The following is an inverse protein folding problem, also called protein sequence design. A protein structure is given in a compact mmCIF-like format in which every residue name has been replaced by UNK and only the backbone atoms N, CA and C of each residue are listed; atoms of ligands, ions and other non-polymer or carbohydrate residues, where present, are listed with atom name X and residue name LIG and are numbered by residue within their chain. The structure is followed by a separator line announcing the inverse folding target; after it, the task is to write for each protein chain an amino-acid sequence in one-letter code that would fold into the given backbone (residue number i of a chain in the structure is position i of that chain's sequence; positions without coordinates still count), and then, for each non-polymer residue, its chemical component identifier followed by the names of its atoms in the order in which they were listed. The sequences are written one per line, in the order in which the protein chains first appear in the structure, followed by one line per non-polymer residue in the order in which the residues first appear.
data_IF_719301136695
#
_entry.id   IF_719301136695
#
_cell.length_a   1.000
_cell.length_b   1.000
_cell.length_c   1.000
_cell.angle_alpha   90.00
_cell.angle_beta   90.00
_cell.angle_gamma   90.00
#
_symmetry.space_group_name_H-M   'P 1'
#
loop_
_entity.id
_entity.type
_entity.pdbx_description
1 polymer ?
#
# COMPACT_ATOMS: atom_id res chain seq x y z
N UNK A 1 -43.13 -6.66 -83.75
CA UNK A 1 -44.01 -4.60 -83.47
C UNK A 1 -45.12 -5.70 -82.56
N UNK A 2 -45.52 -4.79 -81.94
CA UNK A 2 -45.27 -3.92 -80.93
C UNK A 2 -44.45 -4.74 -80.19
N UNK A 3 -44.07 -4.26 -78.69
CA UNK A 3 -44.24 -3.51 -77.31
C UNK A 3 -43.51 -3.40 -76.09
N UNK A 4 -43.25 -2.91 -75.67
CA UNK A 4 -42.34 -2.16 -74.37
C UNK A 4 -43.50 -2.24 -72.90
N UNK A 5 -43.04 -2.68 -72.07
CA UNK A 5 -43.78 -1.89 -70.55
C UNK A 5 -42.25 -1.92 -69.48
N UNK A 6 -41.61 -0.80 -69.03
CA UNK A 6 -40.63 -1.14 -68.07
C UNK A 6 -41.27 -0.54 -66.80
N UNK A 7 -41.36 -1.24 -65.43
CA UNK A 7 -41.37 -0.75 -64.26
C UNK A 7 -40.26 -1.00 -63.40
N UNK A 8 -39.39 0.14 -63.72
CA UNK A 8 -38.59 0.42 -62.58
C UNK A 8 -39.22 0.67 -60.99
N UNK A 9 -38.64 -0.04 -60.08
CA UNK A 9 -38.82 -0.11 -58.88
C UNK A 9 -37.54 -0.02 -58.32
N UNK A 10 -37.02 0.84 -56.79
CA UNK A 10 -35.94 1.65 -56.09
C UNK A 10 -35.50 0.60 -55.27
N UNK A 11 -34.17 0.91 -55.43
CA UNK A 11 -33.16 1.09 -54.15
C UNK A 11 -33.37 0.23 -53.15
N UNK A 12 -31.78 -0.43 -52.79
CA UNK A 12 -31.11 -0.36 -51.46
C UNK A 12 -30.47 -2.18 -51.48
N UNK A 13 -30.24 -3.25 -52.00
CA UNK A 13 -29.72 -4.10 -51.18
C UNK A 13 -28.61 -3.64 -50.26
N UNK A 14 -28.47 -3.95 -49.15
CA UNK A 14 -27.30 -4.14 -47.90
C UNK A 14 -26.08 -4.06 -48.12
N UNK A 15 -25.51 -2.68 -47.32
CA UNK A 15 -23.61 -3.29 -47.82
C UNK A 15 -23.74 -3.31 -46.09
N UNK A 16 -23.02 -4.29 -45.49
CA UNK A 16 -23.07 -4.25 -44.30
C UNK A 16 -21.63 -4.82 -44.33
N UNK A 17 -21.34 -5.28 -42.56
CA UNK A 17 -19.96 -6.13 -42.57
C UNK A 17 -18.31 -5.65 -42.92
N UNK A 18 -18.00 -4.16 -42.04
CA UNK A 18 -16.86 -3.78 -42.22
C UNK A 18 -16.43 -2.98 -40.86
N UNK A 19 -16.86 -3.21 -39.67
CA UNK A 19 -16.79 -2.77 -38.22
C UNK A 19 -16.62 -3.40 -37.05
N UNK A 20 -15.54 -4.26 -36.99
CA UNK A 20 -15.12 -5.17 -35.76
C UNK A 20 -13.68 -4.96 -35.23
N UNK A 21 -12.66 -3.87 -35.40
CA UNK A 21 -11.29 -4.09 -35.29
C UNK A 21 -10.71 -2.83 -34.55
N UNK A 22 -12.35 -2.73 -33.79
CA UNK A 22 -12.07 -1.60 -32.29
C UNK A 22 -10.92 -2.48 -31.17
N UNK A 23 -9.57 -2.91 -31.64
CA UNK A 23 -9.05 -3.59 -30.96
C UNK A 23 -8.85 -3.07 -29.50
N UNK A 24 -9.12 -4.00 -28.09
CA UNK A 24 -9.38 -3.60 -26.72
C UNK A 24 -8.01 -3.17 -26.43
N UNK A 25 -7.65 -1.64 -26.70
CA UNK A 25 -6.52 -0.73 -25.69
C UNK A 25 -7.19 -0.96 -24.81
N UNK A 26 -7.32 -1.83 -23.84
CA UNK A 26 -7.52 -2.04 -22.44
C UNK A 26 -5.98 -1.48 -22.18
N UNK A 27 -5.91 -0.23 -20.73
CA UNK A 27 -5.08 0.40 -20.61
C UNK A 27 -4.53 -1.37 -20.00
N UNK A 28 -3.05 -1.55 -20.03
CA UNK A 28 -2.43 -2.25 -19.10
C UNK A 28 -2.22 -1.45 -17.71
N UNK A 29 -3.20 -1.98 -17.09
CA UNK A 29 -2.47 -1.73 -15.13
C UNK A 29 -1.91 -2.81 -14.67
N UNK A 30 -0.45 -2.02 -15.13
CA UNK A 30 0.49 -2.72 -14.42
C UNK A 30 0.19 -2.62 -12.86
N UNK A 31 -0.41 -4.15 -12.04
CA UNK A 31 -0.15 -3.89 -11.02
C UNK A 31 0.65 -3.34 -9.97
N UNK A 32 0.56 -2.01 -9.12
CA UNK A 32 1.18 -1.65 -8.68
C UNK A 32 2.12 -3.03 -7.75
N UNK A 33 3.45 -3.31 -7.66
CA UNK A 33 4.29 -4.22 -7.15
C UNK A 33 5.23 -3.41 -6.32
N UNK A 34 5.13 -3.63 -5.12
CA UNK A 34 6.19 -3.64 -4.16
C UNK A 34 6.51 -5.01 -4.01
N UNK A 35 7.80 -5.27 -3.13
CA UNK A 35 8.70 -6.18 -2.77
C UNK A 35 9.97 -5.72 -2.25
N UNK A 36 10.04 -5.50 -0.94
CA UNK A 36 11.18 -5.11 -0.02
C UNK A 36 11.70 -5.41 1.44
N UNK A 37 12.28 -5.67 1.64
CA UNK A 37 12.78 -5.75 3.34
C UNK A 37 14.07 -5.24 3.78
N UNK A 38 13.44 -4.26 5.44
CA UNK A 38 14.81 -3.54 5.47
C UNK A 38 14.73 -3.72 7.22
N UNK A 39 15.90 -2.99 7.42
CA UNK A 39 15.79 -3.02 9.23
C UNK A 39 16.65 -1.23 9.03
N UNK A 40 15.60 -0.40 10.46
CA UNK A 40 16.29 0.77 10.27
C UNK A 40 16.40 0.82 11.77
N UNK A 41 16.97 1.68 12.31
CA UNK A 41 17.54 2.03 13.87
C UNK A 41 17.70 3.63 14.06
N UNK A 42 17.26 4.28 15.09
CA UNK A 42 17.95 5.53 15.56
C UNK A 42 18.01 5.77 16.79
N UNK A 43 19.19 6.61 16.96
CA UNK A 43 19.12 6.75 18.53
C UNK A 43 18.93 7.87 18.87
N UNK A 44 17.94 8.39 20.13
CA UNK A 44 18.24 9.56 20.19
C UNK A 44 18.79 9.89 21.77
N UNK A 45 18.51 10.67 22.61
CA UNK A 45 18.76 11.11 23.87
C UNK A 45 17.32 11.82 24.51
N UNK A 46 16.88 11.56 24.88
CA UNK A 46 15.58 11.79 25.89
C UNK A 46 15.43 11.69 27.57
N UNK A 47 15.08 12.76 27.59
CA UNK A 47 15.34 13.00 29.37
C UNK A 47 16.41 12.55 30.20
N UNK A 48 17.26 12.64 29.54
CA UNK A 48 18.76 12.10 29.47
C UNK A 48 19.26 10.81 29.58
N UNK A 49 17.88 10.01 29.39
CA UNK A 49 17.85 8.40 28.75
C UNK A 49 18.68 8.45 27.18
N UNK A 50 19.85 7.74 27.07
CA UNK A 50 19.75 7.17 25.72
C UNK A 50 18.72 6.06 24.73
N UNK A 51 17.81 6.59 23.91
CA UNK A 51 16.87 5.58 23.36
C UNK A 51 17.50 5.50 22.09
N UNK A 52 17.15 3.96 21.94
CA UNK A 52 16.95 3.33 20.55
C UNK A 52 16.28 2.74 20.50
N UNK A 53 15.45 3.89 19.01
CA UNK A 53 14.72 2.61 18.40
C UNK A 53 14.71 2.27 16.80
N UNK A 54 13.79 1.06 16.78
CA UNK A 54 14.37 0.01 15.66
C UNK A 54 12.81 -0.02 15.00
N UNK A 55 13.17 -0.44 13.54
CA UNK A 55 11.77 -0.24 12.92
C UNK A 55 12.75 -1.43 11.56
N UNK A 56 11.66 -2.80 11.51
CA UNK A 56 11.14 -3.97 10.43
C UNK A 56 10.31 -3.70 9.68
N UNK A 57 10.56 -4.11 8.59
CA UNK A 57 9.78 -4.19 7.29
C UNK A 57 9.77 -5.45 6.75
N UNK A 58 8.59 -5.97 5.88
CA UNK A 58 9.04 -7.08 4.68
C UNK A 58 7.49 -6.68 4.34
N UNK A 59 7.79 -6.33 3.20
CA UNK A 59 6.27 -6.06 2.39
C UNK A 59 6.62 -6.60 0.72
N UNK A 60 5.46 -7.45 0.20
CA UNK A 60 5.52 -8.39 -0.75
C UNK A 60 3.66 -7.81 -0.96
N UNK A 61 3.46 -7.46 -2.03
CA UNK A 61 2.50 -6.59 -2.42
C UNK A 61 2.16 -6.43 -4.19
N UNK A 62 1.35 -7.02 -4.96
CA UNK A 62 1.17 -7.16 -6.10
C UNK A 62 -0.66 -6.51 -6.44
N UNK A 63 -0.74 -5.34 -6.46
CA UNK A 63 -1.70 -4.43 -6.81
C UNK A 63 -2.68 -4.20 -5.29
N UNK A 64 -3.57 -4.80 -4.99
CA UNK A 64 -4.11 -5.17 -3.46
C UNK A 64 -4.25 -6.45 -2.77
N UNK A 65 -3.32 -6.93 -3.86
CA UNK A 65 -3.19 -8.93 -3.28
C UNK A 65 -1.38 -8.48 -2.23
N UNK A 66 -1.60 -8.83 -0.96
CA UNK A 66 -0.79 -9.10 -0.16
C UNK A 66 -0.45 -10.42 -0.35
N UNK A 67 1.39 -10.61 -0.46
CA UNK A 67 1.55 -11.79 -0.62
C UNK A 67 2.34 -12.17 0.64
N UNK A 68 2.94 -10.97 1.41
CA UNK A 68 3.81 -11.26 2.85
C UNK A 68 3.52 -9.31 3.36
N UNK A 69 3.25 -9.33 4.42
CA UNK A 69 3.09 -8.48 5.78
C UNK A 69 3.90 -8.87 6.55
N UNK A 70 4.84 -7.77 6.73
CA UNK A 70 5.29 -7.96 8.53
C UNK A 70 5.91 -6.15 8.39
N UNK A 71 5.91 -5.83 9.56
CA UNK A 71 6.42 -4.52 10.20
C UNK A 71 6.47 -4.95 11.77
N UNK A 72 7.44 -4.63 12.13
CA UNK A 72 7.93 -4.59 13.41
C UNK A 72 8.63 -3.29 13.88
N UNK A 73 8.35 -2.87 14.92
CA UNK A 73 8.80 -1.43 15.42
C UNK A 73 9.16 -1.62 17.33
N UNK A 74 10.40 -1.50 17.51
CA UNK A 74 10.84 -1.38 19.07
C UNK A 74 11.47 0.05 19.96
N UNK A 75 11.08 0.60 20.60
CA UNK A 75 11.93 0.85 21.21
C UNK A 75 12.91 0.51 22.50
N UNK A 76 13.73 0.70 22.75
CA UNK A 76 15.03 0.23 24.09
C UNK A 76 15.35 1.61 24.81
N UNK A 77 15.40 1.53 25.83
CA UNK A 77 15.58 2.68 26.79
C UNK A 77 16.70 1.49 28.18
N UNK A 78 17.79 1.97 29.00
CA UNK A 78 18.49 0.86 29.23
C UNK A 78 17.57 0.53 30.66
N UNK A 79 16.27 1.03 31.15
CA UNK A 79 15.79 0.40 32.19
C UNK A 79 14.18 -0.16 31.44
N UNK A 80 13.97 0.08 30.55
CA UNK A 80 12.59 -0.43 30.28
C UNK A 80 12.63 -0.52 28.42
N UNK A 81 11.56 -1.19 27.89
CA UNK A 81 11.24 -1.34 26.45
C UNK A 81 9.93 -1.53 25.84
N UNK A 82 9.76 -1.50 24.61
CA UNK A 82 8.46 -1.99 23.85
C UNK A 82 8.99 -2.26 22.36
N UNK A 83 8.22 -3.50 22.46
CA UNK A 83 8.44 -3.77 21.19
C UNK A 83 6.52 -4.55 20.90
N UNK A 84 6.53 -4.49 19.14
CA UNK A 84 5.85 -4.86 18.73
C UNK A 84 5.32 -5.56 17.07
N UNK A 85 4.67 -6.12 16.65
CA UNK A 85 4.87 -6.92 15.44
C UNK A 85 3.02 -6.61 14.70
N UNK A 86 2.88 -6.54 13.84
CA UNK A 86 1.82 -6.42 12.66
C UNK A 86 2.22 -7.00 11.27
N UNK A 87 1.70 -8.37 11.32
CA UNK A 87 2.02 -9.29 10.27
C UNK A 87 0.65 -9.73 9.59
N UNK A 88 0.61 -11.51 8.68
CA UNK A 88 -0.61 -11.73 7.82
C UNK A 88 -1.20 -11.90 8.69
N UNK A 89 -1.20 -12.72 10.07
CA UNK A 89 -2.18 -13.12 10.52
C UNK A 89 -3.15 -11.89 11.44
N UNK A 90 -2.98 -10.87 10.95
CA UNK A 90 -3.27 -9.82 11.92
C UNK A 90 -4.95 -9.60 11.09
N UNK A 91 -4.71 -10.19 9.87
CA UNK A 91 -5.85 -10.10 8.95
C UNK A 91 -6.05 -8.59 7.94
N UNK A 92 -4.47 -7.89 7.43
CA UNK A 92 -4.61 -7.04 6.86
C UNK A 92 -5.14 -6.78 5.64
N UNK A 93 -5.33 -6.13 5.48
CA UNK A 93 -6.11 -5.47 3.79
C UNK A 93 -5.12 -4.44 3.17
N UNK A 94 -5.28 -4.10 1.59
CA UNK A 94 -4.20 -3.34 0.78
C UNK A 94 -5.62 -2.89 -0.13
N UNK A 95 -5.41 -1.66 -0.10
CA UNK A 95 -5.88 -0.75 -0.76
C UNK A 95 -5.19 -0.11 -1.77
N UNK A 96 -5.04 -0.19 -2.94
CA UNK A 96 -4.22 0.48 -4.14
C UNK A 96 -5.22 2.04 -4.31
N UNK A 97 -4.23 2.98 -3.90
CA UNK A 97 -4.60 4.47 -4.35
C UNK A 97 -3.61 4.87 -5.55
N UNK A 98 -4.25 6.21 -6.43
CA UNK A 98 -3.01 6.29 -7.49
C UNK A 98 -3.03 7.77 -7.52
N UNK A 99 -2.10 8.07 -7.15
CA UNK A 99 -1.38 9.56 -6.79
C UNK A 99 -0.25 10.08 -7.88
N UNK A 100 -1.13 10.37 -8.81
CA UNK A 100 -0.32 11.04 -10.57
C UNK A 100 0.61 9.77 -10.56
N UNK A 101 1.81 9.55 -11.24
CA UNK A 101 3.18 8.87 -10.88
C UNK A 101 3.25 8.30 -10.12
N UNK A 102 3.01 8.00 -8.81
CA UNK A 102 3.46 7.30 -7.27
C UNK A 102 2.34 6.19 -7.33
N UNK A 103 3.30 5.00 -6.54
CA UNK A 103 2.21 4.03 -6.46
C UNK A 103 1.93 4.04 -5.04
N UNK A 104 0.72 3.50 -4.66
CA UNK A 104 0.62 4.07 -3.04
C UNK A 104 -0.47 2.68 -2.62
N UNK A 105 -0.13 2.07 -1.29
CA UNK A 105 -1.18 1.28 -0.63
C UNK A 105 -1.73 1.80 0.72
N UNK A 106 -3.10 1.40 0.74
CA UNK A 106 -3.71 1.82 1.94
C UNK A 106 -3.44 0.56 2.63
N UNK A 107 -2.73 0.47 3.70
CA UNK A 107 -2.58 -0.77 4.68
C UNK A 107 -3.85 -0.96 5.82
N UNK A 108 -5.15 -1.54 6.25
CA UNK A 108 -5.30 -1.31 7.04
C UNK A 108 -5.71 -2.81 7.99
N UNK A 109 -6.27 -3.01 9.13
CA UNK A 109 -6.54 -4.27 9.90
C UNK A 109 -8.21 -4.48 9.21
N UNK A 110 -8.43 -6.00 9.17
CA UNK A 110 -9.84 -5.92 9.46
C UNK A 110 -10.37 -6.03 10.76
N UNK A 111 -9.59 -6.51 11.80
CA UNK A 111 -10.10 -6.40 13.31
C UNK A 111 -8.94 -5.69 13.59
N UNK A 112 -8.60 -4.12 13.98
CA UNK A 112 -7.77 -3.66 14.88
C UNK A 112 -7.52 -3.94 16.20
N UNK A 113 -8.54 -4.01 16.77
CA UNK A 113 -8.79 -4.37 17.86
C UNK A 113 -8.66 -5.71 18.15
N UNK A 114 -9.06 -6.42 17.91
CA UNK A 114 -8.82 -8.15 18.18
C UNK A 114 -6.98 -8.49 18.00
N UNK A 115 -6.63 -7.69 16.59
CA UNK A 115 -4.99 -7.79 16.86
C UNK A 115 -4.28 -7.03 17.82
N UNK A 116 -4.74 -5.52 17.96
CA UNK A 116 -3.59 -5.53 19.55
C UNK A 116 -3.93 -5.98 20.68
N UNK A 117 -4.93 -6.53 20.78
CA UNK A 117 -5.35 -7.64 22.07
C UNK A 117 -4.61 -8.79 22.20
N UNK A 118 -4.66 -9.59 20.69
CA UNK A 118 -3.75 -10.65 20.42
C UNK A 118 -2.06 -9.97 20.70
N UNK A 119 -1.26 -9.12 20.05
CA UNK A 119 -0.67 -8.53 20.44
C UNK A 119 0.25 -8.54 21.63
N UNK A 120 -0.85 -8.04 22.52
CA UNK A 120 -0.55 -7.25 24.04
C UNK A 120 -0.19 -5.53 23.93
N UNK A 121 -0.91 -5.11 23.03
CA UNK A 121 -0.57 -3.64 22.56
C UNK A 121 -1.82 -3.01 22.99
N UNK A 122 -3.02 -3.07 23.58
CA UNK A 122 -4.00 -1.95 23.76
C UNK A 122 -4.33 -1.19 24.64
N UNK A 123 -3.03 -0.72 25.32
CA UNK A 123 -2.37 0.16 26.20
C UNK A 123 -3.32 1.75 25.79
N UNK A 124 -3.35 1.66 24.48
CA UNK A 124 -3.85 3.15 23.98
C UNK A 124 -6.02 3.05 23.78
N UNK A 125 -6.38 2.81 25.07
CA UNK A 125 -8.00 2.66 25.36
C UNK A 125 -8.73 3.04 24.10
N UNK A 126 -8.76 3.44 22.58
CA UNK A 126 -9.30 3.78 21.69
C UNK A 126 -9.52 2.73 20.80
N UNK A 127 -10.64 2.95 20.03
CA UNK A 127 -10.69 1.71 19.08
C UNK A 127 -10.39 2.49 17.34
N UNK A 128 -9.42 2.97 17.45
CA UNK A 128 -8.59 3.63 16.47
C UNK A 128 -8.41 2.88 15.05
N UNK A 129 -9.26 3.13 13.81
CA UNK A 129 -8.97 2.54 12.38
C UNK A 129 -7.48 2.91 11.66
N UNK A 130 -6.66 2.36 12.71
CA UNK A 130 -5.31 3.07 11.86
C UNK A 130 -5.14 1.95 11.00
N UNK A 131 -3.85 2.83 10.28
CA UNK A 131 -3.40 2.21 8.73
C UNK A 131 -1.90 2.61 8.64
N UNK A 132 -1.56 2.02 7.54
CA UNK A 132 -0.13 1.98 6.78
C UNK A 132 -0.15 2.54 5.95
N UNK A 133 0.26 3.93 4.82
CA UNK A 133 0.43 4.06 3.96
C UNK A 133 1.88 3.97 3.32
N UNK A 134 1.64 2.97 2.79
CA UNK A 134 3.06 2.43 1.89
C UNK A 134 3.57 3.60 0.44
N UNK A 135 4.17 4.80 0.00
CA UNK A 135 4.12 5.60 -1.12
C UNK A 135 5.57 4.97 -1.50
N UNK A 136 5.21 4.91 -2.52
CA UNK A 136 6.67 4.96 -3.45
C UNK A 136 6.93 5.67 -4.56
N UNK A 137 7.84 6.32 -4.71
CA UNK A 137 8.73 7.38 -5.58
C UNK A 137 9.99 6.65 -5.88
N UNK A 138 9.78 6.33 -7.31
CA UNK A 138 11.27 5.86 -7.93
C UNK A 138 11.75 4.81 -7.01
N UNK A 139 12.51 4.74 -6.33
CA UNK A 139 13.78 4.15 -5.49
C UNK A 139 13.32 4.63 -3.91
N UNK A 140 12.61 5.85 -3.98
CA UNK A 140 12.16 5.63 -1.92
C UNK A 140 10.82 4.69 -1.71
N UNK A 141 11.00 4.32 -0.65
CA UNK A 141 9.65 3.52 -0.16
C UNK A 141 9.25 4.84 0.88
N UNK A 142 8.35 5.47 1.13
CA UNK A 142 7.62 6.31 2.67
C UNK A 142 6.55 5.11 3.06
N UNK A 143 6.91 5.00 4.30
CA UNK A 143 6.35 4.32 5.16
C UNK A 143 6.06 5.17 6.29
N UNK A 144 4.34 5.33 6.30
CA UNK A 144 3.41 6.87 7.05
C UNK A 144 2.18 6.22 7.12
N UNK A 145 2.39 5.63 8.71
CA UNK A 145 1.57 5.23 9.70
C UNK A 145 0.40 6.60 9.77
N UNK A 146 -1.00 6.41 9.88
CA UNK A 146 -1.98 7.26 10.22
C UNK A 146 -2.01 7.24 12.38
N UNK A 147 -1.75 6.47 12.59
CA UNK A 147 -1.46 6.93 14.11
C UNK A 147 -0.44 6.25 14.86
N UNK A 148 0.42 6.26 15.60
CA UNK A 148 1.57 5.86 16.43
C UNK A 148 1.47 4.23 16.96
N UNK A 149 -0.37 4.04 17.28
CA UNK A 149 -1.16 2.94 17.81
C UNK A 149 -1.44 2.04 17.05
N UNK A 150 -1.00 2.31 15.48
CA UNK A 150 -0.77 0.91 14.52
C UNK A 150 0.70 -0.13 15.56
N UNK A 151 1.94 0.65 16.49
CA UNK A 151 2.58 -0.26 16.38
C UNK A 151 3.25 0.82 17.32
N UNK A 152 2.83 1.70 18.23
CA UNK A 152 2.72 2.27 19.40
C UNK A 152 4.63 2.69 20.28
N UNK A 153 5.58 2.27 19.54
CA UNK A 153 7.02 2.16 19.50
C UNK A 153 7.32 3.76 19.74
N UNK A 154 6.52 5.01 19.03
CA UNK A 154 7.02 5.57 19.33
C UNK A 154 5.78 7.04 19.44
N UNK A 155 5.51 7.68 19.76
CA UNK A 155 4.30 8.47 20.27
C UNK A 155 4.26 9.94 19.08
N UNK A 156 5.32 10.22 18.62
CA UNK A 156 5.39 10.78 17.21
C UNK A 156 6.27 10.44 15.77
N UNK A 157 5.54 9.09 15.96
CA UNK A 157 5.99 8.58 14.28
C UNK A 157 5.43 9.10 13.40
N UNK A 158 5.59 9.81 12.29
CA UNK A 158 4.93 10.39 10.95
C UNK A 158 5.54 9.68 9.93
N UNK A 159 6.52 9.68 9.70
CA UNK A 159 7.15 8.70 8.69
C UNK A 159 8.71 7.58 8.64
N UNK A 160 8.85 6.71 8.06
CA UNK A 160 10.26 6.29 7.73
C UNK A 160 10.32 6.24 6.23
N UNK A 161 11.43 6.99 5.80
CA UNK A 161 11.76 6.48 4.50
C UNK A 161 12.96 6.00 4.41
N UNK A 162 13.24 5.15 3.15
CA UNK A 162 13.75 3.89 2.89
C UNK A 162 13.97 3.63 1.09
N UNK A 163 15.63 4.19 1.16
CA UNK A 163 15.87 3.58 -0.01
C UNK A 163 16.17 2.49 -0.21
N UNK A 164 15.19 1.86 -1.64
CA UNK A 164 14.91 0.31 -1.70
C UNK A 164 16.19 -0.12 -2.18
N UNK A 165 17.56 0.88 -2.72
CA UNK A 165 19.01 0.36 -3.38
C UNK A 165 19.91 0.01 -2.86
N UNK A 166 19.52 0.79 -1.94
CA UNK A 166 20.79 1.01 -0.47
C UNK A 166 20.49 0.47 0.85
N UNK A 167 19.43 0.65 0.86
CA UNK A 167 18.65 0.04 2.19
C UNK A 167 18.98 1.00 3.50
N UNK A 168 19.49 2.63 2.90
CA UNK A 168 19.52 3.85 3.91
C UNK A 168 18.19 3.99 4.39
N UNK A 169 17.83 4.39 6.02
CA UNK A 169 16.70 4.67 5.86
C UNK A 169 16.80 6.62 6.28
N UNK A 170 15.91 7.13 6.31
CA UNK A 170 15.60 8.22 7.27
C UNK A 170 14.86 8.48 7.82
N UNK A 171 14.47 9.51 8.92
CA UNK A 171 13.44 9.47 9.62
C UNK A 171 12.96 11.12 9.83
N UNK A 172 12.09 11.61 8.91
CA UNK A 172 11.97 13.00 8.27
C UNK A 172 11.44 13.94 9.67
N UNK A 173 10.88 13.19 10.95
CA UNK A 173 10.40 13.81 12.25
C UNK A 173 11.53 13.67 13.58
#
# INVERSE_FOLDING_TARGET
MPSILRKNVSRHGSLLLFILTAALLAPLSQAQQLQTKFGCNLTRNEDGEKVIYGDTGEFRLDGERIEALRWESALYRPTHGFECSVDTSDDPQAEVEHDGDKSNWRITLKDPVAARHQRGYDFYNHGMNCSIRLQRDGDKLHVIPSCPALCGSRGNFTELSVNLKTGECSYPG
#
